data_IF_114650118943
#
_entry.id   IF_114650118943
#
_cell.length_a   1.000
_cell.length_b   1.000
_cell.length_c   1.000
_cell.angle_alpha   90.00
_cell.angle_beta   90.00
_cell.angle_gamma   90.00
#
_symmetry.space_group_name_H-M   'P 1'
#
loop_
_entity.id
_entity.type
_entity.pdbx_description
1 polymer ?
#
# COMPACT_ATOMS: atom_id res chain seq x y z
N UNK A 1 -62.19 -11.06 38.36
CA UNK A 1 -61.98 -11.54 37.21
C UNK A 1 -61.72 -9.80 36.76
N UNK A 2 -60.29 -9.83 36.51
CA UNK A 2 -59.83 -8.36 35.71
C UNK A 2 -59.55 -8.92 34.31
N UNK A 3 -60.50 -7.93 33.33
CA UNK A 3 -60.54 -7.61 31.92
C UNK A 3 -59.56 -7.42 31.44
N UNK A 4 -59.46 -8.14 30.62
CA UNK A 4 -58.00 -8.11 29.82
C UNK A 4 -58.07 -7.16 28.70
N UNK A 5 -58.12 -5.84 29.13
CA UNK A 5 -58.24 -4.86 28.21
C UNK A 5 -56.98 -4.85 27.03
N UNK A 6 -57.70 -6.00 25.24
CA UNK A 6 -57.45 -5.75 24.57
C UNK A 6 -56.58 -4.53 23.66
N UNK A 7 -55.37 -4.68 23.80
CA UNK A 7 -54.99 -3.48 23.08
C UNK A 7 -54.82 -3.79 21.79
N UNK A 8 -55.56 -3.48 21.21
CA UNK A 8 -56.29 -3.83 19.44
C UNK A 8 -54.88 -3.89 18.36
N UNK A 9 -55.18 -4.33 17.22
CA UNK A 9 -54.38 -4.53 16.29
C UNK A 9 -53.28 -3.33 15.76
N UNK A 10 -53.32 -1.82 16.29
CA UNK A 10 -52.72 -1.48 16.23
C UNK A 10 -51.07 -1.52 16.81
N UNK A 11 -51.17 -1.78 18.15
CA UNK A 11 -49.68 -2.57 18.68
C UNK A 11 -48.95 -3.51 17.62
N UNK A 12 -49.84 -4.63 17.00
CA UNK A 12 -48.75 -5.10 15.77
C UNK A 12 -48.57 -4.60 14.69
N UNK A 13 -49.48 -3.64 14.62
CA UNK A 13 -49.13 -2.52 13.39
C UNK A 13 -47.86 -1.57 13.79
N UNK A 14 -47.38 -1.22 14.43
CA UNK A 14 -46.33 -0.55 14.81
C UNK A 14 -45.21 -1.15 15.11
N UNK A 15 -45.02 -2.50 15.17
CA UNK A 15 -44.52 -3.81 15.91
C UNK A 15 -44.14 -3.92 14.32
N UNK A 16 -44.53 -4.23 13.53
CA UNK A 16 -44.13 -5.20 12.15
C UNK A 16 -43.97 -3.70 11.48
N UNK A 17 -44.19 -2.56 11.24
CA UNK A 17 -43.39 -1.17 10.87
C UNK A 17 -42.25 -1.15 10.99
N UNK A 18 -41.98 -1.56 12.48
CA UNK A 18 -40.10 -1.24 13.08
C UNK A 18 -39.60 -2.03 12.70
N UNK A 19 -40.00 -3.43 12.49
CA UNK A 19 -39.51 -5.09 12.19
C UNK A 19 -39.42 -4.45 10.77
N UNK A 20 -39.72 -4.19 10.16
CA UNK A 20 -39.41 -3.48 8.25
C UNK A 20 -38.52 -2.96 8.34
N UNK A 21 -38.77 -1.73 9.12
CA UNK A 21 -37.16 -0.46 8.97
C UNK A 21 -36.38 -1.21 9.66
N UNK A 22 -36.14 -1.93 10.60
CA UNK A 22 -35.00 -2.81 11.26
C UNK A 22 -34.34 -3.79 10.06
N UNK A 23 -35.45 -4.56 9.51
CA UNK A 23 -34.99 -5.13 8.32
C UNK A 23 -34.21 -4.49 7.35
N UNK A 24 -34.90 -3.40 6.68
CA UNK A 24 -34.45 -2.60 5.49
C UNK A 24 -32.91 -1.94 5.87
N UNK A 25 -32.94 -1.14 7.42
CA UNK A 25 -31.72 -1.39 7.69
C UNK A 25 -30.17 -1.65 7.92
N UNK A 26 -30.56 -3.05 8.31
CA UNK A 26 -29.78 -3.94 8.14
C UNK A 26 -29.98 -4.50 7.04
N UNK A 27 -30.26 -4.46 6.02
CA UNK A 27 -30.06 -4.81 3.99
C UNK A 27 -29.62 -4.02 3.99
N UNK A 28 -29.61 -2.67 3.99
CA UNK A 28 -29.10 -1.39 3.49
C UNK A 28 -27.62 -1.32 3.73
N UNK A 29 -27.48 -2.01 5.28
CA UNK A 29 -26.10 -1.74 6.21
C UNK A 29 -25.34 -2.34 5.37
N UNK A 30 -25.65 -3.95 5.13
CA UNK A 30 -24.75 -5.00 4.47
C UNK A 30 -24.22 -4.85 2.98
N UNK A 31 -25.15 -4.22 2.36
CA UNK A 31 -24.69 -3.82 0.86
C UNK A 31 -23.94 -2.86 1.16
N UNK A 32 -23.90 -2.02 2.18
CA UNK A 32 -22.86 -0.98 1.98
C UNK A 32 -21.57 -1.55 2.69
N UNK A 33 -21.58 -2.24 3.90
CA UNK A 33 -20.31 -2.63 4.01
C UNK A 33 -19.71 -3.71 3.11
N UNK A 34 -21.00 -4.53 2.62
CA UNK A 34 -19.40 -5.32 1.28
C UNK A 34 -19.32 -4.28 -0.11
N UNK A 35 -20.15 -3.23 0.05
CA UNK A 35 -19.25 -2.50 -1.07
C UNK A 35 -18.14 -1.43 -0.45
N UNK A 36 -17.88 -1.87 1.04
CA UNK A 36 -16.41 -1.36 1.26
C UNK A 36 -15.88 -1.60 1.52
N UNK A 37 -15.81 -3.29 1.95
CA UNK A 37 -15.33 -4.53 1.56
C UNK A 37 -14.39 -4.36 0.55
N UNK A 38 -15.11 -4.58 -0.68
CA UNK A 38 -14.99 -4.53 -1.98
C UNK A 38 -14.02 -3.04 -2.47
N UNK A 39 -13.79 -2.11 -1.66
CA UNK A 39 -12.98 -1.27 -1.79
C UNK A 39 -11.82 -1.15 -1.31
N UNK A 40 -12.30 -1.81 0.22
CA UNK A 40 -10.27 -2.33 0.79
C UNK A 40 -9.77 -3.21 0.03
N UNK A 41 -10.36 -3.86 -0.90
CA UNK A 41 -9.41 -4.65 -1.71
C UNK A 41 -8.52 -4.06 -2.47
N UNK A 42 -9.07 -3.02 -3.30
CA UNK A 42 -8.26 -2.37 -4.63
C UNK A 42 -6.75 -2.07 -4.17
N UNK A 43 -6.04 -2.10 -4.58
CA UNK A 43 -4.60 -2.53 -4.48
C UNK A 43 -4.26 -1.18 -4.76
N UNK A 44 -3.23 -0.56 -3.78
CA UNK A 44 -2.97 0.97 -3.66
C UNK A 44 -1.41 1.12 -3.06
N UNK A 45 -0.87 1.45 -4.49
CA UNK A 45 0.76 1.44 -3.91
C UNK A 45 0.96 2.68 -3.16
N UNK A 46 1.83 2.53 -1.97
CA UNK A 46 1.80 3.67 -1.12
C UNK A 46 3.82 4.08 -1.54
N UNK A 47 4.21 3.85 -2.64
CA UNK A 47 5.42 4.12 -3.51
C UNK A 47 5.85 5.23 -2.88
N UNK A 48 5.15 6.47 -3.27
CA UNK A 48 5.66 7.94 -2.49
C UNK A 48 5.96 7.87 -1.40
N UNK A 49 5.31 7.54 -0.36
CA UNK A 49 4.70 7.65 1.19
C UNK A 49 6.69 6.87 1.43
N UNK A 50 6.83 5.36 0.83
CA UNK A 50 8.33 4.68 1.37
C UNK A 50 9.19 5.60 0.74
N UNK A 51 9.58 6.13 -0.63
CA UNK A 51 10.27 6.73 -1.06
C UNK A 51 10.15 8.18 -0.38
N UNK A 52 9.59 8.60 0.45
CA UNK A 52 10.21 9.93 1.63
C UNK A 52 10.30 9.63 2.36
N UNK A 53 10.25 8.51 3.28
CA UNK A 53 10.22 8.17 4.23
C UNK A 53 12.50 7.35 4.14
N UNK A 54 12.53 6.60 3.25
CA UNK A 54 13.44 6.34 3.19
C UNK A 54 14.45 7.45 2.60
N UNK A 55 14.07 8.18 2.10
CA UNK A 55 15.17 9.42 1.71
C UNK A 55 15.20 10.06 3.17
N UNK A 56 14.15 10.61 4.09
CA UNK A 56 14.11 10.75 5.17
C UNK A 56 15.25 10.66 6.36
N UNK A 57 15.45 9.24 6.42
CA UNK A 57 16.10 8.49 6.82
C UNK A 57 17.72 8.64 6.57
N UNK A 58 17.84 8.32 5.01
CA UNK A 58 19.10 8.56 4.37
C UNK A 58 19.53 10.17 5.01
N UNK A 59 18.47 11.50 4.56
CA UNK A 59 19.23 12.45 5.16
C UNK A 59 19.55 12.73 6.61
N UNK A 60 18.99 11.81 7.44
CA UNK A 60 19.51 11.92 9.02
C UNK A 60 20.63 11.18 9.41
N UNK A 61 21.11 10.07 8.54
CA UNK A 61 21.99 9.38 9.01
C UNK A 61 23.53 9.33 7.91
N UNK A 62 23.13 9.82 6.47
CA UNK A 62 23.79 9.54 5.20
C UNK A 62 24.55 8.19 4.31
N UNK A 63 23.34 7.13 5.19
CA UNK A 63 22.97 5.92 4.83
C UNK A 63 21.30 5.57 4.31
N UNK A 64 20.99 4.85 3.04
CA UNK A 64 19.50 4.01 3.71
C UNK A 64 19.71 2.78 4.81
N UNK A 65 18.43 2.65 5.15
CA UNK A 65 18.46 1.60 6.29
C UNK A 65 18.93 0.40 5.92
N UNK A 66 19.37 -0.37 6.72
CA UNK A 66 19.37 -2.50 6.21
C UNK A 66 18.30 -2.76 6.35
N UNK A 67 17.17 -2.42 6.78
CA UNK A 67 15.81 -3.49 6.70
C UNK A 67 14.67 -2.26 7.28
N UNK A 68 13.76 -2.52 6.92
CA UNK A 68 12.10 -1.47 7.32
C UNK A 68 12.55 -1.54 8.82
N UNK A 69 12.69 -2.57 9.72
CA UNK A 69 12.90 -2.16 11.15
C UNK A 69 13.45 -1.21 11.72
N UNK A 70 14.74 -0.82 11.03
CA UNK A 70 15.53 0.37 11.16
C UNK A 70 15.01 1.91 10.42
N UNK A 71 13.65 1.64 9.68
CA UNK A 71 13.22 2.89 9.30
C UNK A 71 11.88 2.92 10.40
N UNK A 72 11.38 2.10 10.41
CA UNK A 72 10.08 1.88 11.61
C UNK A 72 10.71 2.83 12.91
N UNK A 73 11.57 2.26 13.68
CA UNK A 73 12.04 2.88 14.89
C UNK A 73 12.79 4.37 14.34
N UNK A 74 12.81 4.98 13.66
CA UNK A 74 13.55 6.42 13.68
C UNK A 74 12.40 7.33 12.78
N UNK A 75 11.98 7.09 11.97
CA UNK A 75 11.43 7.76 10.69
C UNK A 75 9.62 7.45 11.28
N UNK A 76 9.16 6.16 10.64
CA UNK A 76 7.68 5.94 11.06
C UNK A 76 7.50 5.95 12.67
N UNK A 77 7.53 5.26 13.16
CA UNK A 77 7.05 5.45 15.08
C UNK A 77 5.92 5.02 14.76
N UNK A 78 4.95 3.86 14.04
CA UNK A 78 3.78 3.82 14.40
C UNK A 78 3.47 3.22 15.65
N UNK A 79 1.98 3.77 15.72
CA UNK A 79 1.74 3.14 17.59
C UNK A 79 1.47 1.78 17.49
N UNK A 80 1.23 1.08 16.31
CA UNK A 80 1.21 -0.22 16.13
C UNK A 80 1.83 -0.92 15.43
N UNK A 81 3.34 -1.21 15.31
CA UNK A 81 4.28 -1.58 13.68
C UNK A 81 3.89 -2.72 13.11
N UNK A 82 4.41 -2.46 11.76
CA UNK A 82 3.63 -3.30 11.00
C UNK A 82 4.37 -4.14 11.19
N UNK A 83 3.20 -5.73 10.69
CA UNK A 83 4.16 -6.81 10.64
C UNK A 83 5.58 -6.97 9.65
N UNK A 84 6.62 -6.93 9.91
CA UNK A 84 7.58 -7.43 9.09
C UNK A 84 7.77 -8.80 8.72
N UNK A 85 8.31 -9.43 7.81
CA UNK A 85 8.87 -10.17 7.13
C UNK A 85 10.28 -10.50 6.70
N UNK A 86 10.79 -11.73 6.76
CA UNK A 86 11.87 -11.98 5.84
C UNK A 86 13.08 -11.36 6.57
N UNK A 87 13.15 -11.16 8.01
CA UNK A 87 14.15 -10.06 8.83
C UNK A 87 14.08 -8.55 8.79
N UNK A 88 12.69 -8.62 8.69
CA UNK A 88 12.62 -6.78 8.01
C UNK A 88 12.67 -6.61 6.47
N UNK A 89 12.91 -6.93 6.15
CA UNK A 89 13.40 -6.41 4.49
C UNK A 89 12.32 -6.64 3.78
N UNK A 90 11.14 -7.50 4.31
CA UNK A 90 9.77 -7.13 3.77
C UNK A 90 8.86 -6.60 4.72
N UNK A 91 7.19 -6.31 3.82
CA UNK A 91 6.24 -5.60 4.53
C UNK A 91 5.04 -5.30 3.77
N UNK A 92 3.85 -5.69 4.19
CA UNK A 92 2.46 -5.72 3.57
C UNK A 92 1.73 -4.21 4.33
N UNK A 93 1.06 -3.84 2.75
CA UNK A 93 0.52 -2.31 3.35
C UNK A 93 -0.13 -2.26 2.31
N UNK A 94 -1.69 -1.76 2.62
CA UNK A 94 -2.62 -1.33 1.56
C UNK A 94 -3.07 -2.19 0.28
N UNK A 95 -2.80 -3.70 0.13
CA UNK A 95 -2.87 -5.09 -0.21
C UNK A 95 -1.47 -4.73 -1.59
N UNK A 96 -0.80 -4.17 -1.03
CA UNK A 96 0.84 -4.38 -1.49
C UNK A 96 1.98 -5.14 -0.35
N UNK A 97 2.91 -6.14 -0.76
CA UNK A 97 3.88 -6.54 -0.68
C UNK A 97 4.76 -6.12 -1.01
N UNK A 98 6.05 -5.44 -0.45
CA UNK A 98 6.70 -4.17 -0.40
C UNK A 98 8.28 -5.09 -0.12
N UNK A 99 9.38 -5.30 -0.89
CA UNK A 99 10.80 -6.15 -1.01
C UNK A 99 11.69 -5.48 -1.21
N UNK A 100 12.58 -5.02 0.19
CA UNK A 100 13.64 -4.15 0.05
C UNK A 100 14.67 -4.91 0.23
N UNK A 101 15.82 -4.17 -0.93
CA UNK A 101 16.98 -4.27 -1.08
C UNK A 101 18.08 -3.20 -0.64
N UNK A 102 18.91 -3.43 0.47
CA UNK A 102 19.88 -2.06 0.62
C UNK A 102 20.88 -2.70 -0.31
N UNK A 103 21.55 -1.99 -1.78
CA UNK A 103 22.71 -2.47 -2.49
C UNK A 103 23.60 -1.88 -2.61
N UNK A 104 23.76 -1.04 -2.09
CA UNK A 104 24.90 -0.11 -1.36
C UNK A 104 24.47 0.70 -0.67
N UNK A 105 25.27 1.39 0.59
CA UNK A 105 24.90 2.35 1.31
C UNK A 105 24.23 3.59 0.65
N UNK A 106 24.09 4.16 -0.28
CA UNK A 106 23.51 5.30 -1.12
C UNK A 106 22.68 5.00 -2.26
N UNK A 107 22.49 3.87 -2.40
CA UNK A 107 21.65 3.14 -3.35
C UNK A 107 20.90 1.72 -2.83
N UNK A 108 18.83 1.94 -2.88
CA UNK A 108 18.69 0.78 -2.43
C UNK A 108 17.46 0.64 -3.48
N UNK A 109 17.06 -0.55 -3.67
CA UNK A 109 16.13 -0.74 -4.26
C UNK A 109 14.95 -1.78 -3.87
N UNK A 110 13.57 -1.33 -4.17
CA UNK A 110 12.45 -1.47 -3.77
C UNK A 110 10.99 -2.13 -4.77
N UNK A 111 10.59 -3.40 -4.23
CA UNK A 111 10.05 -3.64 -5.50
C UNK A 111 8.24 -3.71 -4.51
N UNK A 112 7.47 -3.24 -4.96
CA UNK A 112 6.20 -3.08 -5.14
C UNK A 112 4.95 -3.98 -5.49
N UNK A 113 4.52 -5.36 -4.76
CA UNK A 113 3.73 -6.31 -5.87
C UNK A 113 2.45 -5.82 -5.40
N UNK A 114 1.39 -5.96 -6.07
CA UNK A 114 0.21 -6.06 -5.99
C UNK A 114 -0.48 -7.70 -4.96
N UNK A 115 -1.22 -7.43 -4.31
CA UNK A 115 -1.23 -8.74 -3.25
C UNK A 115 -2.91 -8.83 -3.19
N UNK A 116 -2.66 -10.28 -3.41
CA UNK A 116 -4.82 -10.21 -2.90
C UNK A 116 -5.65 -10.72 -4.44
N UNK A 117 -6.70 -10.97 -4.24
CA UNK A 117 -7.76 -11.49 -5.53
C UNK A 117 -8.16 -10.68 -6.17
N UNK A 118 -8.30 -9.13 -5.76
CA UNK A 118 -8.05 -8.23 -6.79
C UNK A 118 -6.78 -7.39 -7.32
N UNK A 119 -5.01 -8.35 -7.21
CA UNK A 119 -4.24 -8.21 -7.73
C UNK A 119 -3.89 -7.75 -9.20
N UNK A 120 -4.93 -8.43 -10.28
CA UNK A 120 -5.28 -7.64 -11.19
C UNK A 120 -5.24 -6.46 -11.66
N UNK A 121 -6.21 -5.49 -11.03
CA UNK A 121 -6.36 -4.50 -10.57
C UNK A 121 -4.72 -3.26 -10.55
N UNK A 122 -4.05 -4.25 -9.46
CA UNK A 122 -2.64 -2.95 -9.22
C UNK A 122 -1.79 -3.19 -10.64
N UNK A 123 -0.51 -2.52 -10.21
CA UNK A 123 0.56 -3.02 -10.86
C UNK A 123 1.81 -2.84 -10.16
N UNK A 124 2.71 -3.87 -10.88
CA UNK A 124 4.34 -4.48 -9.90
C UNK A 124 4.33 -2.62 -10.34
N UNK A 125 5.38 -2.44 -9.32
CA UNK A 125 6.65 -0.99 -9.40
C UNK A 125 8.14 -1.57 -8.65
N UNK A 126 9.01 -1.39 -9.61
CA UNK A 126 10.27 -1.49 -9.22
C UNK A 126 10.80 -0.08 -9.07
N UNK A 127 11.70 0.25 -7.89
CA UNK A 127 12.00 1.22 -7.98
C UNK A 127 13.58 1.34 -7.55
N UNK A 128 14.61 2.29 -7.95
CA UNK A 128 15.75 2.14 -7.22
C UNK A 128 16.14 4.10 -7.11
N UNK A 129 16.19 4.20 -5.59
CA UNK A 129 16.54 5.06 -4.80
C UNK A 129 17.57 5.49 -4.85
N UNK A 130 18.02 6.88 -4.94
CA UNK A 130 19.60 6.92 -4.60
C UNK A 130 19.13 8.72 -3.86
N UNK A 131 20.16 9.49 -3.67
CA UNK A 131 20.05 10.54 -2.64
C UNK A 131 19.55 12.03 -3.70
N UNK A 132 20.28 11.66 -5.46
CA UNK A 132 20.05 12.31 -6.30
C UNK A 132 19.08 12.03 -6.75
N UNK A 133 18.66 10.78 -7.14
CA UNK A 133 17.72 10.47 -8.31
C UNK A 133 16.88 9.20 -7.83
N UNK A 134 15.49 9.59 -8.55
CA UNK A 134 14.37 8.27 -7.93
C UNK A 134 14.44 7.65 -9.49
N UNK A 135 14.20 6.67 -9.49
CA UNK A 135 14.03 6.18 -11.14
C UNK A 135 13.13 5.05 -10.38
N UNK A 136 11.70 4.81 -11.76
CA UNK A 136 10.47 4.11 -11.18
C UNK A 136 10.46 3.51 -12.44
N UNK A 137 10.14 2.10 -12.14
CA UNK A 137 9.59 1.13 -13.01
C UNK A 137 8.12 0.54 -12.95
N UNK A 138 7.11 1.05 -13.88
CA UNK A 138 5.90 0.00 -13.81
C UNK A 138 5.52 -0.72 -14.94
N UNK A 139 4.88 -1.86 -14.74
CA UNK A 139 4.32 -3.24 -15.48
C UNK A 139 3.26 -3.85 -14.89
N UNK A 140 2.81 -4.96 -15.51
CA UNK A 140 1.83 -5.69 -15.20
C UNK A 140 1.64 -5.80 -13.35
N UNK A 141 0.93 -6.59 -13.29
CA UNK A 141 1.34 -7.65 -11.85
C UNK A 141 1.69 -8.71 -11.58
N UNK A 142 3.01 -8.31 -11.36
CA UNK A 142 4.38 -10.04 -11.40
C UNK A 142 3.59 -10.34 -9.97
N UNK A 143 4.01 -12.17 -10.03
CA UNK A 143 3.97 -12.57 -8.90
C UNK A 143 5.65 -12.87 -7.92
N UNK A 144 5.58 -13.94 -7.07
CA UNK A 144 6.30 -13.46 -5.96
C UNK A 144 7.31 -14.09 -6.60
N UNK A 145 7.15 -15.22 -7.43
CA UNK A 145 7.84 -16.60 -7.98
C UNK A 145 8.93 -15.80 -8.75
N UNK A 146 8.13 -14.68 -10.05
CA UNK A 146 8.95 -14.13 -10.92
C UNK A 146 9.91 -13.05 -10.42
N UNK A 147 10.13 -12.28 -9.10
CA UNK A 147 10.67 -11.53 -8.50
C UNK A 147 11.72 -12.04 -8.10
N UNK A 148 11.30 -13.44 -7.20
CA UNK A 148 12.78 -14.29 -6.32
C UNK A 148 13.20 -15.01 -7.61
N UNK A 149 13.30 -15.07 -8.77
CA UNK A 149 14.33 -15.86 -9.59
C UNK A 149 14.93 -14.20 -10.33
N UNK A 150 14.64 -13.24 -9.93
CA UNK A 150 15.92 -12.04 -10.11
C UNK A 150 16.94 -11.82 -9.35
N UNK A 151 17.82 -11.13 -9.78
CA UNK A 151 18.85 -10.27 -8.68
C UNK A 151 18.39 -9.38 -8.18
N UNK A 152 18.47 -9.41 -7.03
CA UNK A 152 18.17 -8.11 -6.31
C UNK A 152 18.53 -6.72 -6.60
N UNK A 153 19.27 -6.63 -7.72
CA UNK A 153 19.03 -4.97 -8.32
C UNK A 153 19.28 -5.85 -9.80
N UNK A 154 17.84 -5.40 -10.60
CA UNK A 154 17.84 -5.94 -12.14
C UNK A 154 18.18 -4.81 -12.60
N UNK A 155 18.44 -5.33 -13.95
CA UNK A 155 18.94 -4.43 -15.70
C UNK A 155 17.58 -3.82 -15.90
N UNK A 156 17.87 -2.50 -16.45
CA UNK A 156 16.85 -2.35 -17.16
C UNK A 156 16.01 -3.07 -18.19
N UNK A 157 17.36 -4.14 -19.03
CA UNK A 157 16.75 -5.29 -19.87
C UNK A 157 15.97 -6.29 -19.41
N UNK A 158 15.82 -6.73 -17.95
CA UNK A 158 15.78 -7.67 -17.39
C UNK A 158 14.22 -7.26 -17.21
N UNK A 159 14.31 -5.86 -16.39
CA UNK A 159 12.63 -5.29 -16.22
C UNK A 159 11.51 -4.93 -17.47
N UNK A 160 12.30 -4.63 -18.79
CA UNK A 160 11.88 -4.51 -20.11
C UNK A 160 11.19 -6.00 -20.76
N UNK A 161 11.87 -7.17 -20.10
CA UNK A 161 11.49 -8.97 -20.59
C UNK A 161 10.30 -8.83 -19.94
N UNK A 162 10.18 -8.31 -18.38
CA UNK A 162 9.20 -8.68 -17.42
C UNK A 162 8.12 -8.02 -17.87
N UNK A 163 8.29 -6.78 -18.91
CA UNK A 163 7.13 -5.58 -19.46
C UNK A 163 7.03 -5.01 -18.41
N UNK A 164 8.01 -4.20 -17.29
CA UNK A 164 7.97 -3.08 -16.57
C UNK A 164 8.82 -1.83 -17.71
N UNK A 165 8.09 -0.97 -17.30
CA UNK A 165 8.54 0.46 -18.75
C UNK A 165 8.89 1.41 -17.50
N UNK A 166 10.40 1.97 -17.61
CA UNK A 166 10.84 2.91 -16.64
C UNK A 166 9.61 4.32 -16.92
N UNK A 167 9.20 4.61 -15.60
CA UNK A 167 8.55 6.18 -16.17
C UNK A 167 9.42 7.28 -15.55
N UNK A 168 9.18 8.65 -16.54
CA UNK A 168 9.67 9.57 -16.02
C UNK A 168 10.98 10.00 -14.84
N UNK A 169 12.20 9.77 -14.95
CA UNK A 169 13.04 10.07 -14.02
C UNK A 169 12.84 11.41 -13.00
N UNK A 170 11.86 11.00 -12.39
CA UNK A 170 11.70 12.50 -11.31
C UNK A 170 13.28 13.49 -10.78
N UNK A 171 14.37 13.78 -11.59
CA UNK A 171 14.70 14.38 -10.68
C UNK A 171 14.77 15.47 -9.61
N UNK A 172 15.55 15.19 -9.15
CA UNK A 172 15.35 15.91 -7.61
C UNK A 172 15.86 17.97 -7.49
N UNK A 173 15.29 18.48 -7.05
CA UNK A 173 15.63 19.91 -7.36
C UNK A 173 17.46 19.48 -6.68
N UNK A 174 18.07 19.79 -6.99
CA UNK A 174 19.75 20.23 -6.80
C UNK A 174 20.10 21.09 -5.27
N UNK A 175 20.61 20.63 -4.51
CA UNK A 175 20.83 21.32 -3.37
C UNK A 175 21.60 22.79 -3.69
N UNK A 176 22.42 22.87 -4.96
CA UNK A 176 22.45 24.29 -5.35
C UNK A 176 21.89 25.15 -6.43
N UNK A 177 20.35 26.20 -5.84
CA UNK A 177 19.88 26.63 -7.08
C UNK A 177 21.19 27.97 -7.82
N UNK A 178 21.81 27.20 -8.41
CA UNK A 178 22.04 27.87 -9.80
C UNK A 178 21.49 28.01 -10.83
N UNK A 179 19.85 28.84 -11.21
CA UNK A 179 19.70 28.80 -12.26
C UNK A 179 20.74 28.94 -13.26
N UNK A 180 20.25 28.07 -14.65
CA UNK A 180 21.48 28.66 -15.69
C UNK A 180 20.85 29.51 -16.07
N UNK A 181 21.56 30.89 -16.18
CA UNK A 181 21.52 32.27 -16.87
C UNK A 181 21.02 32.10 -18.47
N UNK A 182 20.27 31.72 -18.95
CA UNK A 182 19.94 32.18 -20.46
C UNK A 182 18.70 33.51 -20.67
#
# INVERSE_FOLDING_TARGET
MPSTDEKGPRFTFFTLGFAIAVALGCYGYSLWDASQQEKALVPRPATDYMIKALRAYHHQIGRFPQNFVDLEARVWKHAQPPKFYEEGRSISMHNYYYIYYLVEPGVCALWAIPVNKRREEGSTYFLTISPQAVRRWRGAPLTFDEIKRLPDLPTPAQLAVLGLTELTPTQLPSRNGRRPSQ
#
